data_IF_199212386180
#
_entry.id   IF_199212386180
#
_cell.length_a   1.000
_cell.length_b   1.000
_cell.length_c   1.000
_cell.angle_alpha   90.00
_cell.angle_beta   90.00
_cell.angle_gamma   90.00
#
_symmetry.space_group_name_H-M   'P 1'
#
loop_
_entity.id
_entity.type
_entity.pdbx_description
1 polymer ?
#
# COMPACT_ATOMS: atom_id res chain seq x y z
N UNK A 1 9.11 -7.29 -3.58
CA UNK A 1 8.41 -8.15 -3.03
C UNK A 1 6.78 -7.67 -3.10
N UNK A 2 5.77 -7.96 -3.85
CA UNK A 2 4.25 -7.25 -3.66
C UNK A 2 3.93 -8.15 -2.05
N UNK A 3 2.83 -7.40 -1.29
CA UNK A 3 2.57 -7.66 0.02
C UNK A 3 0.99 -7.11 0.13
N UNK A 4 0.27 -7.72 0.79
CA UNK A 4 -1.13 -7.10 1.93
C UNK A 4 -1.11 -7.35 2.85
N UNK A 5 -1.36 -5.41 3.57
CA UNK A 5 -1.43 -6.42 5.25
C UNK A 5 -2.45 -5.21 5.87
N UNK A 6 -2.13 -4.96 7.17
CA UNK A 6 -2.47 -4.14 8.06
C UNK A 6 -1.17 -3.63 8.82
N UNK A 7 -1.50 -1.69 8.41
CA UNK A 7 -0.32 -1.32 9.53
C UNK A 7 -0.04 -1.49 11.00
N UNK A 8 1.13 -2.54 11.80
CA UNK A 8 0.85 -2.72 12.91
C UNK A 8 1.23 -0.97 13.82
N UNK A 9 2.36 -0.43 12.93
CA UNK A 9 3.21 0.88 13.87
C UNK A 9 3.26 1.30 12.68
N UNK A 10 2.95 3.11 12.59
CA UNK A 10 3.66 4.16 12.00
C UNK A 10 4.64 5.03 12.68
N UNK A 11 5.67 5.33 12.12
CA UNK A 11 6.61 6.23 12.46
C UNK A 11 6.49 7.95 12.72
N UNK A 12 7.38 8.10 13.69
CA UNK A 12 6.41 10.13 14.10
C UNK A 12 6.46 10.96 13.01
N UNK A 13 6.91 10.78 11.77
CA UNK A 13 6.56 11.47 10.68
C UNK A 13 5.64 10.85 9.63
N UNK A 14 4.78 9.90 10.03
CA UNK A 14 4.22 9.54 9.19
C UNK A 14 2.78 10.13 9.44
N UNK A 15 1.74 11.24 8.65
CA UNK A 15 0.09 11.52 8.90
C UNK A 15 -0.41 11.13 7.84
N UNK A 16 -0.52 10.62 6.95
CA UNK A 16 -1.38 9.64 5.87
C UNK A 16 -1.77 8.47 6.49
N UNK A 17 -1.35 7.63 7.07
CA UNK A 17 -1.30 6.27 7.15
C UNK A 17 -2.04 6.56 9.31
N UNK A 18 -2.49 5.25 9.39
CA UNK A 18 -2.29 4.82 11.14
C UNK A 18 -2.16 3.29 11.25
N UNK A 19 -2.33 2.91 12.02
CA UNK A 19 -2.04 1.29 12.83
C UNK A 19 -3.53 1.21 12.01
N UNK A 20 -4.00 -0.39 11.91
CA UNK A 20 -5.10 -0.91 11.66
C UNK A 20 -5.58 -0.80 10.05
N UNK A 21 -4.88 0.62 9.27
CA UNK A 21 -5.21 0.78 8.09
C UNK A 21 -4.58 -0.61 6.88
N UNK A 22 -5.87 -0.29 6.29
CA UNK A 22 -5.17 -1.93 5.24
C UNK A 22 -4.49 -1.80 3.96
N UNK A 23 -3.55 -2.48 3.81
CA UNK A 23 -2.62 -1.44 2.54
C UNK A 23 -2.09 -3.22 1.94
N UNK A 24 -2.03 -2.25 0.74
CA UNK A 24 -0.89 -3.30 -0.26
C UNK A 24 0.33 -2.73 -0.78
N UNK A 25 1.27 -3.08 -1.23
CA UNK A 25 2.73 -2.55 -1.92
C UNK A 25 3.87 -3.18 -2.08
N UNK A 26 5.02 -2.62 -2.41
CA UNK A 26 5.97 -3.46 -2.64
C UNK A 26 6.94 -3.16 -1.17
N UNK A 27 7.92 -4.54 -0.96
CA UNK A 27 8.80 -4.22 0.07
C UNK A 27 10.20 -4.70 -1.30
N UNK A 28 11.28 -3.74 -0.50
CA UNK A 28 12.44 -4.20 -1.55
C UNK A 28 12.74 -5.06 -1.05
N UNK A 29 12.74 -6.03 0.57
CA UNK A 29 13.02 -7.10 1.20
C UNK A 29 11.83 -6.80 2.57
N UNK A 30 11.93 -8.41 2.92
CA UNK A 30 11.45 -8.89 3.52
C UNK A 30 9.71 -9.12 3.98
N UNK A 31 9.36 -8.89 2.84
CA UNK A 31 7.95 -9.28 2.77
C UNK A 31 7.54 -10.93 2.91
N UNK A 32 7.87 -11.53 3.03
CA UNK A 32 7.82 -12.93 3.33
C UNK A 32 8.39 -13.65 5.02
N UNK A 33 7.73 -12.80 5.77
CA UNK A 33 7.94 -12.36 7.19
C UNK A 33 6.78 -12.04 7.77
N UNK A 34 6.58 -12.42 9.19
CA UNK A 34 4.90 -11.52 9.44
C UNK A 34 4.82 -9.86 9.65
N UNK A 35 6.06 -9.37 10.18
CA UNK A 35 6.03 -8.25 9.84
C UNK A 35 7.70 -7.43 8.84
N UNK A 36 7.35 -5.92 8.03
CA UNK A 36 8.22 -5.45 6.94
C UNK A 36 7.93 -4.32 7.43
N UNK A 37 9.22 -3.82 7.14
CA UNK A 37 9.59 -2.18 7.43
C UNK A 37 9.84 -1.65 5.99
N UNK A 38 8.53 -1.00 5.76
CA UNK A 38 8.33 -0.54 4.10
C UNK A 38 8.07 1.10 4.45
N UNK A 39 8.96 1.55 3.24
CA UNK A 39 8.26 3.20 3.30
C UNK A 39 6.78 3.57 2.46
N UNK A 40 6.28 4.85 2.99
CA UNK A 40 4.71 5.07 3.37
C UNK A 40 4.96 5.40 1.52
N UNK A 41 5.90 5.87 0.56
CA UNK A 41 6.08 5.70 -0.66
C UNK A 41 5.53 4.49 -1.13
N UNK A 42 5.86 3.53 -0.79
CA UNK A 42 5.78 2.31 -1.21
C UNK A 42 4.30 1.22 -1.02
N UNK A 43 3.07 2.55 0.08
CA UNK A 43 2.07 1.57 0.40
C UNK A 43 0.89 2.13 -0.15
N UNK A 44 -0.08 1.94 -0.54
CA UNK A 44 -1.69 1.85 -1.26
C UNK A 44 -2.56 1.60 0.36
N UNK A 45 -3.86 2.51 0.54
CA UNK A 45 -4.99 1.77 1.05
C UNK A 45 -5.38 0.89 0.16
N UNK A 46 -5.49 -0.29 0.44
CA UNK A 46 -6.59 -1.47 0.06
C UNK A 46 -7.77 -1.28 -0.33
N UNK A 47 -8.29 -1.05 -1.24
CA UNK A 47 -9.76 -0.84 -1.63
C UNK A 47 -11.14 -1.68 -0.70
N UNK A 48 -11.87 -1.79 -0.27
CA UNK A 48 -13.16 -2.35 0.59
C UNK A 48 -13.27 -3.64 -0.26
N UNK A 49 -13.56 -3.50 -1.70
CA UNK A 49 -14.28 -4.26 -2.70
C UNK A 49 -12.83 -5.71 -2.77
N UNK A 50 -11.89 -5.57 -2.79
CA UNK A 50 -10.94 -6.53 -2.93
C UNK A 50 -10.36 -7.08 -1.50
N UNK A 51 -10.18 -8.31 -1.59
CA UNK A 51 -9.41 -9.30 -0.43
C UNK A 51 -7.78 -8.95 -0.92
N UNK A 52 -7.00 -9.53 0.47
CA UNK A 52 -5.40 -9.28 0.65
C UNK A 52 -4.75 -10.36 -0.33
N UNK A 53 -5.37 -11.00 -0.56
CA UNK A 53 -4.77 -12.06 -1.87
C UNK A 53 -4.44 -11.60 -3.16
N UNK A 54 -6.02 -11.10 -3.10
CA UNK A 54 -6.02 -9.92 -4.73
C UNK A 54 -5.17 -8.80 -4.80
N UNK A 55 -5.21 -8.10 -3.54
CA UNK A 55 -4.35 -6.76 -3.50
C UNK A 55 -2.90 -7.42 -3.66
N UNK A 56 -2.78 -8.37 -2.75
CA UNK A 56 -1.03 -8.51 -2.96
C UNK A 56 -0.72 -9.34 -4.12
N UNK A 57 -1.76 -9.66 -5.58
CA UNK A 57 -1.25 -9.72 -6.76
C UNK A 57 -1.20 -9.01 -7.64
N UNK A 58 -1.82 -7.38 -7.26
CA UNK A 58 -1.26 -6.57 -7.98
C UNK A 58 0.00 -6.11 -8.45
N UNK A 59 0.48 -5.70 -9.60
CA UNK A 59 1.48 -5.25 -9.95
C UNK A 59 2.08 -3.84 -9.16
N UNK A 60 2.71 -3.93 -8.37
CA UNK A 60 2.98 -2.54 -7.55
C UNK A 60 4.14 -1.68 -8.04
N UNK A 61 4.61 -1.53 -8.90
CA UNK A 61 5.32 -0.72 -9.33
C UNK A 61 4.93 0.20 -10.80
N UNK A 62 4.51 -0.37 -11.92
CA UNK A 62 4.10 0.06 -13.17
C UNK A 62 2.25 0.60 -13.09
N UNK A 63 1.51 -0.21 -12.12
CA UNK A 63 -0.34 0.27 -12.11
C UNK A 63 -0.04 1.23 -10.83
N UNK A 64 0.44 0.57 -9.70
CA UNK A 64 -0.03 1.48 -8.91
C UNK A 64 0.65 3.08 -8.89
N UNK A 65 1.26 4.17 -9.90
CA UNK A 65 1.63 4.84 -10.42
C UNK A 65 0.52 5.93 -11.15
N UNK A 66 0.05 4.27 -12.02
CA UNK A 66 -1.13 4.81 -12.85
C UNK A 66 -2.73 5.24 -12.09
N UNK A 67 -2.55 4.38 -11.04
CA UNK A 67 -3.72 4.69 -10.27
C UNK A 67 -3.58 5.63 -9.65
N UNK A 68 -2.43 6.05 -8.98
CA UNK A 68 -2.48 7.51 -8.26
C UNK A 68 -2.41 8.40 -9.10
N UNK A 69 -1.70 8.26 -10.43
CA UNK A 69 -2.04 9.72 -11.37
C UNK A 69 -3.46 9.60 -12.04
N UNK A 70 -4.32 8.52 -11.87
CA UNK A 70 -5.52 8.79 -12.15
C UNK A 70 -7.04 9.22 -11.13
N UNK A 71 -6.44 8.78 -10.09
CA UNK A 71 -7.32 9.22 -8.96
C UNK A 71 -6.87 10.87 -8.67
N UNK A 72 -5.31 11.61 -9.15
CA UNK A 72 -5.39 12.85 -8.94
C UNK A 72 -6.26 13.66 -10.20
N UNK A 73 -6.51 13.18 -11.22
CA UNK A 73 -7.23 13.75 -12.49
C UNK A 73 -8.75 13.70 -12.38
N UNK A 74 -9.09 12.93 -11.27
CA UNK A 74 -10.63 12.89 -10.69
C UNK A 74 -11.07 14.01 -9.52
N UNK A 75 -9.75 14.13 -8.72
CA UNK A 75 -9.83 15.35 -8.05
C UNK A 75 -9.87 17.22 -8.57
N UNK A 76 -9.96 17.10 -9.88
CA UNK A 76 -9.96 18.04 -10.56
C UNK A 76 -11.23 18.95 -11.00
N UNK A 77 -12.13 18.59 -11.04
CA UNK A 77 -13.50 18.93 -11.73
C UNK A 77 -14.41 19.05 -11.44
#
# INVERSE_FOLDING_TARGET
>A
QDFSGEIAEVGNNVHDFSAGDQVFGFALSGAYAEYADVSVKELARKPESIDFVTAASVPTLPAWQMIIDEAKVSEGW
#
